data_IF_130939359985
#
_entry.id   IF_130939359985
#
_cell.length_a   1.000
_cell.length_b   1.000
_cell.length_c   1.000
_cell.angle_alpha   90.00
_cell.angle_beta   90.00
_cell.angle_gamma   90.00
#
_symmetry.space_group_name_H-M   'P 1'
#
loop_
_entity.id
_entity.type
_entity.pdbx_description
1 polymer ?
#
# COMPACT_ATOMS: atom_id res chain seq x y z
N UNK A 1 30.72 -1.05 26.20
CA UNK A 1 30.18 0.16 24.98
C UNK A 1 31.95 0.45 24.55
N UNK A 2 32.26 -0.72 23.49
CA UNK A 2 33.58 -0.47 22.76
C UNK A 2 32.77 0.81 21.62
N UNK A 3 34.00 1.58 20.89
CA UNK A 3 33.93 2.68 20.18
C UNK A 3 34.65 1.77 18.83
N UNK A 4 33.94 1.96 17.89
CA UNK A 4 34.81 1.60 16.20
C UNK A 4 34.33 2.11 15.41
N UNK A 5 35.76 2.98 14.76
CA UNK A 5 35.52 3.59 13.42
C UNK A 5 36.52 2.88 12.05
N UNK A 6 35.09 3.04 11.26
CA UNK A 6 36.60 2.28 9.62
C UNK A 6 36.91 3.43 9.53
N UNK A 7 37.45 3.58 8.38
CA UNK A 7 38.33 4.12 7.09
C UNK A 7 37.23 4.74 5.99
N UNK A 8 37.69 5.19 4.95
CA UNK A 8 37.15 5.85 4.02
C UNK A 8 36.80 4.77 2.65
N UNK A 9 37.49 3.28 2.58
CA UNK A 9 37.41 2.17 2.10
C UNK A 9 36.08 1.32 2.70
N UNK A 10 35.78 0.47 1.45
CA UNK A 10 34.91 -0.64 2.25
C UNK A 10 35.62 -1.40 3.27
N UNK A 11 35.11 -1.99 4.30
CA UNK A 11 35.27 -2.73 4.84
C UNK A 11 34.23 -3.46 5.28
N UNK A 12 35.10 -4.36 6.75
CA UNK A 12 33.64 -5.52 7.49
C UNK A 12 33.74 -5.48 8.82
N UNK A 13 33.02 -4.56 9.54
CA UNK A 13 33.16 -4.19 11.06
C UNK A 13 32.28 -5.26 11.85
N UNK A 14 32.90 -5.80 12.96
CA UNK A 14 31.92 -6.26 14.12
C UNK A 14 32.30 -5.80 15.03
N UNK A 15 31.12 -5.85 15.89
CA UNK A 15 31.25 -5.43 17.09
C UNK A 15 31.12 -6.13 18.00
N UNK A 16 30.87 -5.93 19.32
CA UNK A 16 30.85 -6.68 20.48
C UNK A 16 29.93 -7.35 21.45
N UNK A 17 29.71 -8.21 22.02
CA UNK A 17 28.76 -8.61 22.68
C UNK A 17 28.02 -7.91 23.31
N UNK A 18 28.33 -6.53 23.55
CA UNK A 18 28.10 -5.24 24.33
C UNK A 18 27.96 -4.34 23.33
N UNK A 19 26.70 -3.61 24.12
CA UNK A 19 26.63 -2.01 23.37
C UNK A 19 27.75 -1.61 22.84
N UNK A 20 27.30 -0.80 21.74
CA UNK A 20 28.81 -0.77 20.94
C UNK A 20 28.76 1.01 20.15
N UNK A 21 29.17 1.76 19.84
CA UNK A 21 29.50 2.74 19.04
C UNK A 21 30.10 2.53 17.67
N UNK A 22 29.55 2.62 16.63
CA UNK A 22 30.28 1.90 15.46
C UNK A 22 29.86 3.11 14.02
N UNK A 23 31.29 3.59 13.46
CA UNK A 23 30.97 4.56 12.30
C UNK A 23 31.84 3.75 11.06
N UNK A 24 30.98 3.68 9.84
CA UNK A 24 31.73 3.19 8.85
C UNK A 24 32.75 4.27 8.32
N UNK A 25 32.16 5.57 8.21
CA UNK A 25 32.53 6.62 7.20
C UNK A 25 31.74 6.80 5.82
N UNK A 26 33.22 6.43 4.95
CA UNK A 26 32.80 6.35 3.58
C UNK A 26 33.18 4.94 2.77
N UNK A 27 32.55 4.92 1.83
CA UNK A 27 33.05 3.50 1.35
C UNK A 27 31.92 2.26 1.25
N UNK A 28 31.07 1.51 0.75
CA UNK A 28 30.70 0.51 0.93
C UNK A 28 30.85 -0.50 2.22
N UNK A 29 30.30 -0.30 3.40
CA UNK A 29 30.70 -0.92 4.20
C UNK A 29 29.76 -2.72 4.63
N UNK A 30 30.16 -3.36 5.09
CA UNK A 30 29.36 -4.05 6.19
C UNK A 30 29.57 -4.17 7.51
N UNK A 31 28.71 -3.60 8.54
CA UNK A 31 28.65 -3.63 9.32
C UNK A 31 27.40 -4.39 10.22
N UNK A 32 28.25 -5.09 11.39
CA UNK A 32 27.07 -5.61 12.58
C UNK A 32 27.15 -5.58 13.63
N UNK A 33 26.57 -5.36 14.59
CA UNK A 33 26.00 -4.66 16.10
C UNK A 33 26.47 -6.36 16.37
N UNK A 34 25.77 -7.10 17.09
CA UNK A 34 25.55 -8.67 17.38
C UNK A 34 24.97 -8.79 18.27
N UNK A 35 25.49 -8.06 19.73
CA UNK A 35 24.52 -8.29 20.95
C UNK A 35 24.89 -6.86 21.58
N UNK A 36 23.63 -6.40 22.35
CA UNK A 36 23.66 -5.83 23.34
C UNK A 36 22.85 -4.54 22.55
N UNK A 37 22.58 -3.17 22.76
CA UNK A 37 21.72 -1.96 22.70
C UNK A 37 22.87 -1.12 21.61
N UNK A 38 22.92 -0.98 20.00
CA UNK A 38 24.37 -0.60 19.46
C UNK A 38 24.17 0.57 19.09
N UNK A 39 24.84 1.43 18.39
CA UNK A 39 24.73 2.40 17.84
C UNK A 39 25.62 2.25 16.37
N UNK A 40 24.72 2.48 15.64
CA UNK A 40 25.71 2.39 14.00
C UNK A 40 25.62 3.12 13.39
N UNK A 41 26.49 4.07 12.24
CA UNK A 41 26.50 4.31 11.07
C UNK A 41 27.19 4.18 10.18
N UNK A 42 26.60 4.02 9.24
CA UNK A 42 27.23 4.10 7.51
C UNK A 42 28.17 5.24 6.95
N UNK A 43 27.48 6.40 7.33
CA UNK A 43 28.00 7.58 6.72
C UNK A 43 27.94 7.68 5.39
N UNK A 44 28.32 7.93 4.15
CA UNK A 44 28.67 7.48 2.97
C UNK A 44 28.99 6.18 2.00
N UNK A 45 28.09 5.84 0.76
CA UNK A 45 28.30 4.72 0.42
C UNK A 45 27.06 3.55 0.32
N UNK A 46 27.19 2.67 -0.25
CA UNK A 46 25.90 1.69 -0.19
C UNK A 46 26.33 0.72 0.79
N UNK A 47 25.93 0.81 2.03
CA UNK A 47 26.16 0.31 2.81
C UNK A 47 25.19 -1.03 3.91
N UNK A 48 25.74 -2.34 4.55
CA UNK A 48 25.32 -3.00 5.00
C UNK A 48 24.88 -3.01 6.90
N UNK A 49 24.05 -2.64 6.63
CA UNK A 49 23.97 -2.65 8.53
C UNK A 49 23.31 -3.31 9.38
N UNK A 50 23.74 -3.76 10.45
CA UNK A 50 23.20 -5.13 11.02
C UNK A 50 22.78 -4.85 12.22
N UNK A 51 22.11 -4.34 13.29
CA UNK A 51 22.14 -4.77 14.75
C UNK A 51 22.51 -6.24 15.64
N UNK A 52 21.30 -7.23 14.87
CA UNK A 52 21.08 -8.14 15.07
C UNK A 52 20.47 -8.49 16.08
N UNK A 53 20.85 -8.79 17.97
CA UNK A 53 20.22 -8.77 19.23
C UNK A 53 20.33 -7.88 19.99
N UNK A 54 19.12 -6.89 20.52
CA UNK A 54 19.59 -5.10 21.26
C UNK A 54 18.37 -4.55 20.96
N UNK A 55 18.53 -3.38 21.63
CA UNK A 55 17.92 -2.11 20.70
C UNK A 55 18.63 -1.70 20.03
N UNK A 56 18.84 -1.34 18.88
CA UNK A 56 19.51 -0.79 18.06
C UNK A 56 19.35 -0.04 17.89
N UNK A 57 19.99 1.27 17.56
CA UNK A 57 20.14 2.71 16.85
C UNK A 57 20.59 2.29 15.28
N UNK A 58 20.57 2.65 14.02
CA UNK A 58 21.22 2.31 13.16
C UNK A 58 20.67 3.05 11.92
N UNK A 59 21.82 4.19 11.40
CA UNK A 59 21.76 5.01 10.31
C UNK A 59 22.56 4.53 9.18
N UNK A 60 21.38 4.63 7.82
CA UNK A 60 22.08 4.26 7.00
C UNK A 60 23.30 5.26 6.15
N UNK A 61 22.71 7.13 5.91
CA UNK A 61 23.01 7.90 5.85
C UNK A 61 22.84 8.26 4.13
N UNK A 62 24.11 8.36 3.60
CA UNK A 62 23.97 8.55 1.84
C UNK A 62 24.09 7.06 0.81
N UNK A 63 23.59 6.66 -0.18
CA UNK A 63 24.08 5.74 -0.29
C UNK A 63 22.41 5.01 -0.75
N UNK A 64 22.21 4.32 -0.95
CA UNK A 64 21.64 2.87 -0.87
C UNK A 64 22.29 1.77 -0.30
N UNK A 65 21.35 1.96 1.34
CA UNK A 65 21.73 1.19 2.01
C UNK A 65 20.43 0.19 2.61
N UNK A 66 21.24 -1.37 2.94
CA UNK A 66 20.40 -2.35 3.55
C UNK A 66 20.91 -2.01 5.29
N UNK A 67 19.59 -1.85 5.64
CA UNK A 67 19.36 -1.83 7.25
C UNK A 67 18.67 -2.20 7.95
N UNK A 68 19.13 -3.33 8.50
CA UNK A 68 17.83 -4.54 9.85
C UNK A 68 18.45 -4.45 10.91
N UNK A 69 17.47 -4.07 11.84
CA UNK A 69 17.44 -4.05 13.31
C UNK A 69 17.68 -5.53 14.02
N UNK A 70 16.78 -6.24 13.95
CA UNK A 70 17.47 -7.95 14.15
C UNK A 70 15.95 -7.94 15.64
N UNK A 71 16.60 -8.19 15.97
CA UNK A 71 15.25 -8.95 17.47
C UNK A 71 15.45 -7.69 18.59
N UNK A 72 14.26 -7.05 18.72
CA UNK A 72 14.51 -5.53 19.37
C UNK A 72 13.43 -4.77 19.35
N UNK A 73 13.74 -3.61 20.31
CA UNK A 73 12.88 -2.69 19.66
C UNK A 73 13.85 -1.31 19.00
N UNK A 74 13.79 -0.79 17.79
CA UNK A 74 15.11 -0.74 16.71
C UNK A 74 14.57 1.09 16.95
N UNK A 75 15.53 1.80 16.28
CA UNK A 75 15.28 3.05 15.38
C UNK A 75 16.30 2.86 14.55
N UNK A 76 15.54 2.92 13.38
CA UNK A 76 16.43 2.33 11.94
C UNK A 76 16.09 3.70 10.85
N UNK A 77 17.13 4.06 10.44
CA UNK A 77 16.63 5.27 9.24
C UNK A 77 18.08 4.66 8.18
N UNK A 78 16.89 4.88 7.18
CA UNK A 78 17.87 4.53 5.66
C UNK A 78 18.73 5.93 5.56
N UNK A 79 18.00 7.20 4.83
CA UNK A 79 18.85 8.38 4.63
C UNK A 79 18.36 8.98 3.50
N UNK A 80 19.40 8.77 2.85
CA UNK A 80 19.22 9.55 1.26
C UNK A 80 19.74 8.65 0.72
N UNK A 81 19.13 8.18 -0.71
CA UNK A 81 19.53 6.84 -1.83
C UNK A 81 17.85 6.07 -1.75
N UNK A 82 17.84 5.12 -2.55
CA UNK A 82 17.32 4.44 -2.31
C UNK A 82 17.59 3.02 -1.53
N UNK A 83 16.55 2.74 -0.38
CA UNK A 83 17.01 1.71 1.19
C UNK A 83 16.29 0.93 0.85
N UNK A 84 16.91 0.01 1.99
CA UNK A 84 16.23 -1.38 2.50
C UNK A 84 16.15 -1.73 4.22
N UNK A 85 15.23 -1.08 4.47
CA UNK A 85 15.32 -0.94 6.19
C UNK A 85 14.40 -1.94 6.55
N UNK A 86 14.57 -2.11 7.38
CA UNK A 86 13.83 -3.57 8.21
C UNK A 86 13.77 -3.69 9.41
N UNK A 87 12.90 -3.55 10.56
CA UNK A 87 12.80 -4.00 11.71
C UNK A 87 12.90 -5.57 12.80
N UNK A 88 12.15 -6.17 11.47
CA UNK A 88 12.34 -7.30 11.98
C UNK A 88 11.38 -7.86 13.47
N UNK A 89 12.07 -8.06 14.14
CA UNK A 89 11.50 -8.66 15.29
C UNK A 89 11.15 -7.97 16.62
N UNK A 90 10.17 -6.87 17.35
CA UNK A 90 10.03 -6.24 18.08
C UNK A 90 9.24 -5.16 17.62
N UNK A 91 9.05 -3.66 18.67
CA UNK A 91 8.36 -2.89 18.22
C UNK A 91 9.20 -1.92 17.67
N UNK A 92 9.35 -1.47 16.71
CA UNK A 92 10.29 -0.71 15.53
C UNK A 92 10.21 0.75 15.35
N UNK A 93 10.99 1.50 15.22
CA UNK A 93 10.84 2.75 14.49
C UNK A 93 11.71 3.10 13.30
N UNK A 94 11.01 2.68 12.20
CA UNK A 94 11.73 2.96 10.91
C UNK A 94 12.05 4.27 9.92
N UNK A 95 12.11 4.58 9.16
CA UNK A 95 12.59 6.01 8.56
C UNK A 95 13.32 5.36 7.18
N UNK A 96 12.57 5.71 6.10
CA UNK A 96 13.16 5.60 4.74
C UNK A 96 14.13 7.18 4.39
N UNK A 97 13.43 8.00 4.19
CA UNK A 97 13.75 9.12 3.78
C UNK A 97 13.95 9.62 2.52
N UNK A 98 14.85 10.05 2.03
CA UNK A 98 14.85 10.03 0.42
C UNK A 98 15.12 9.16 -0.64
N UNK A 99 14.64 9.09 -1.52
CA UNK A 99 14.50 8.10 -2.32
C UNK A 99 13.46 7.52 -2.35
N UNK A 100 13.49 6.08 -2.93
CA UNK A 100 12.36 5.47 -3.18
C UNK A 100 12.93 3.98 -2.10
N UNK A 101 11.76 3.78 -1.36
CA UNK A 101 12.55 3.14 -0.22
C UNK A 101 11.51 1.57 -0.06
N UNK A 102 12.16 0.77 0.26
CA UNK A 102 11.86 -0.96 0.71
C UNK A 102 11.93 -0.59 2.37
N UNK A 103 10.37 -0.69 3.26
CA UNK A 103 10.59 -0.80 4.20
C UNK A 103 9.50 -1.75 5.04
N UNK A 104 9.85 -2.60 5.77
CA UNK A 104 9.13 -3.82 6.42
C UNK A 104 9.34 -3.51 8.12
N UNK A 105 8.58 -3.39 8.59
CA UNK A 105 8.01 -3.33 10.01
C UNK A 105 8.72 -4.52 10.79
N UNK A 106 7.71 -5.64 10.39
CA UNK A 106 8.33 -6.73 11.18
C UNK A 106 6.90 -7.55 11.90
N UNK A 107 7.62 -7.97 12.58
CA UNK A 107 6.77 -8.56 13.55
C UNK A 107 6.35 -7.40 14.92
N UNK A 108 5.80 -7.09 15.86
CA UNK A 108 5.54 -6.31 16.73
C UNK A 108 4.55 -4.85 16.38
N UNK A 109 4.79 -4.15 16.74
CA UNK A 109 3.73 -2.71 17.26
C UNK A 109 4.57 -1.60 16.35
N UNK A 110 4.67 -1.72 15.31
CA UNK A 110 5.33 -0.76 14.20
C UNK A 110 4.89 0.59 14.01
N UNK A 111 5.97 1.60 13.74
CA UNK A 111 6.29 3.13 13.41
C UNK A 111 6.77 2.93 11.98
N UNK A 112 6.38 3.55 11.12
CA UNK A 112 6.84 3.34 9.55
C UNK A 112 7.10 4.98 9.19
N UNK A 113 7.76 5.54 8.63
CA UNK A 113 7.53 6.84 8.06
C UNK A 113 8.30 6.99 6.81
N UNK A 114 7.72 6.41 5.57
CA UNK A 114 8.59 6.32 4.36
C UNK A 114 9.33 7.48 3.81
N UNK A 115 9.06 8.65 4.18
CA UNK A 115 9.57 9.76 3.94
C UNK A 115 9.08 10.46 2.39
N UNK A 116 10.44 10.82 2.03
CA UNK A 116 9.77 11.27 -0.02
C UNK A 116 10.74 10.49 -1.22
N UNK A 117 9.66 10.27 -1.97
CA UNK A 117 10.04 9.14 -2.90
C UNK A 117 8.89 8.12 -3.56
N UNK A 118 8.86 7.32 -4.39
CA UNK A 118 7.73 6.23 -4.37
C UNK A 118 8.00 4.97 -3.45
N UNK A 119 7.55 4.79 -2.44
CA UNK A 119 8.18 4.09 -0.88
C UNK A 119 7.43 2.64 -1.37
N UNK A 120 7.78 1.16 -1.47
CA UNK A 120 7.26 -0.03 -0.82
C UNK A 120 7.35 -0.42 0.69
N UNK A 121 6.05 -0.73 1.24
CA UNK A 121 5.62 -0.45 2.77
C UNK A 121 4.91 -1.99 3.02
N UNK A 122 5.84 -2.44 3.93
CA UNK A 122 5.42 -3.97 4.47
C UNK A 122 5.24 -3.66 5.93
N UNK A 123 3.86 -3.27 6.46
CA UNK A 123 3.43 -2.87 7.55
C UNK A 123 4.06 -4.18 8.67
N UNK A 124 3.52 -5.45 8.72
CA UNK A 124 4.56 -6.36 9.26
C UNK A 124 2.72 -7.17 10.46
N UNK A 125 3.59 -7.17 11.01
CA UNK A 125 2.25 -8.09 12.27
C UNK A 125 2.18 -7.40 13.38
N UNK A 126 0.85 -6.76 13.85
CA UNK A 126 0.91 -5.95 14.83
C UNK A 126 -0.02 -4.84 15.07
N UNK A 127 -0.13 -3.85 15.76
CA UNK A 127 -0.37 -2.73 15.08
C UNK A 127 0.10 -1.34 15.04
N UNK A 128 0.57 -1.02 13.88
CA UNK A 128 1.51 -0.29 12.97
C UNK A 128 0.94 1.52 12.82
N UNK A 129 1.61 2.10 12.77
CA UNK A 129 1.43 3.40 12.28
C UNK A 129 2.27 3.70 10.82
N UNK A 130 1.65 3.49 9.80
CA UNK A 130 2.23 3.62 8.48
C UNK A 130 2.12 5.27 7.67
N UNK A 131 2.94 6.02 7.44
CA UNK A 131 3.07 7.52 6.90
C UNK A 131 4.27 7.03 5.75
N UNK A 132 2.83 7.27 4.99
CA UNK A 132 3.77 7.06 3.06
C UNK A 132 4.53 8.03 2.65
N UNK A 133 4.05 9.44 3.15
CA UNK A 133 4.89 10.50 3.09
C UNK A 133 4.54 11.70 1.48
N UNK A 134 5.45 11.97 0.81
CA UNK A 134 5.42 12.54 -0.32
C UNK A 134 5.94 11.51 -1.26
N UNK A 135 4.81 10.99 -2.41
CA UNK A 135 5.07 10.62 -3.61
C UNK A 135 4.20 9.73 -3.96
N UNK A 136 4.28 8.67 -4.31
CA UNK A 136 3.62 7.80 -4.83
C UNK A 136 3.62 6.32 -4.10
N UNK A 137 3.26 6.21 -3.40
CA UNK A 137 3.32 5.15 -1.79
C UNK A 137 2.61 4.05 -2.40
N UNK A 138 3.06 2.72 -1.68
CA UNK A 138 2.41 1.40 -1.83
C UNK A 138 2.54 0.76 -0.65
N UNK A 139 1.40 0.44 0.05
CA UNK A 139 1.34 -0.51 1.28
C UNK A 139 0.79 -1.91 0.70
N UNK A 140 1.61 -2.97 1.19
CA UNK A 140 1.69 -4.31 0.50
C UNK A 140 2.02 -5.45 1.66
N UNK A 141 -0.26 -5.95 1.18
CA UNK A 141 -0.73 -6.79 2.24
C UNK A 141 -0.25 -8.21 1.19
N UNK A 142 0.10 -8.54 0.03
CA UNK A 142 0.32 -9.35 -0.56
C UNK A 142 0.98 -10.85 -0.21
N UNK A 143 1.49 -10.50 0.92
CA UNK A 143 2.40 -11.37 1.58
C UNK A 143 1.26 -12.45 3.34
N UNK A 144 0.36 -11.71 3.12
CA UNK A 144 -0.41 -11.96 4.38
C UNK A 144 -1.35 -13.07 4.24
N UNK A 145 -1.66 -13.70 5.53
CA UNK A 145 -2.24 -15.11 5.49
C UNK A 145 -3.34 -15.10 5.59
N UNK A 146 -4.20 -13.53 5.86
CA UNK A 146 -5.45 -13.83 5.94
C UNK A 146 -6.11 -12.43 5.22
N UNK A 147 -7.36 -12.56 4.92
CA UNK A 147 -7.68 -10.96 4.66
C UNK A 147 -7.62 -9.97 4.85
N UNK A 148 -7.70 -9.28 4.39
CA UNK A 148 -7.98 -7.60 4.68
C UNK A 148 -8.52 -6.77 4.34
N UNK A 149 -9.12 -5.69 5.61
CA UNK A 149 -10.35 -4.84 5.59
C UNK A 149 -9.52 -3.43 5.53
N UNK A 150 -9.02 -3.13 4.12
CA UNK A 150 -8.70 -1.68 3.81
C UNK A 150 -9.43 -0.60 3.80
N UNK A 151 -9.11 0.58 4.61
CA UNK A 151 -10.10 1.75 4.38
C UNK A 151 -9.18 2.83 4.23
N UNK A 152 -9.28 3.17 2.84
CA UNK A 152 -7.50 4.88 3.22
C UNK A 152 -8.35 5.71 3.79
N UNK A 153 -9.52 6.15 3.65
CA UNK A 153 -10.29 7.30 3.89
C UNK A 153 -10.46 7.48 5.08
N UNK A 154 -10.37 6.13 6.37
CA UNK A 154 -10.50 6.65 7.25
C UNK A 154 -8.87 6.11 8.15
N UNK A 155 -7.90 5.57 7.24
CA UNK A 155 -6.73 5.72 7.55
C UNK A 155 -6.49 4.27 8.20
N UNK A 156 -7.34 2.88 8.16
CA UNK A 156 -7.51 2.23 8.93
C UNK A 156 -7.36 0.62 8.28
N UNK A 157 -6.30 -0.17 8.36
CA UNK A 157 -6.14 -1.58 7.83
C UNK A 157 -6.78 -2.18 8.70
N UNK A 158 -7.68 -3.55 8.76
CA UNK A 158 -7.51 -4.35 9.59
C UNK A 158 -7.49 -5.27 9.07
N UNK A 159 -6.70 -6.37 10.00
CA UNK A 159 -6.67 -7.63 9.76
C UNK A 159 -6.74 -9.01 11.09
N UNK A 160 -7.27 -9.71 11.04
CA UNK A 160 -7.14 -10.99 12.69
C UNK A 160 -5.32 -11.10 13.20
N UNK A 161 -4.78 -10.09 12.92
CA UNK A 161 -3.48 -10.04 12.67
C UNK A 161 -3.24 -9.05 13.40
N UNK A 162 -3.88 -7.89 13.56
CA UNK A 162 -3.23 -6.23 14.06
C UNK A 162 -4.31 -5.09 13.07
N UNK A 163 -4.32 -3.81 13.48
CA UNK A 163 -4.81 -3.33 12.60
C UNK A 163 -4.09 -1.87 12.69
N UNK A 164 -3.55 -1.67 11.21
CA UNK A 164 -2.62 -0.59 10.97
C UNK A 164 -3.27 0.55 10.53
N UNK A 165 -2.72 2.12 11.08
CA UNK A 165 -3.27 3.36 10.41
C UNK A 165 -2.19 3.63 9.74
N UNK A 166 -2.54 3.95 8.37
CA UNK A 166 -2.06 3.96 7.43
C UNK A 166 -2.53 5.57 6.51
N UNK A 167 -1.82 6.46 6.59
CA UNK A 167 -1.60 8.25 5.96
C UNK A 167 -0.74 8.41 4.69
N UNK A 168 -1.26 8.89 4.26
CA UNK A 168 -0.30 9.21 2.09
C UNK A 168 -0.19 7.88 1.81
N UNK A 169 -1.00 7.52 1.21
CA UNK A 169 -1.27 5.59 0.44
C UNK A 169 -1.27 6.03 -0.85
N UNK A 170 -0.84 5.99 -1.81
CA UNK A 170 -1.59 5.94 -3.47
C UNK A 170 -2.31 4.68 -3.48
N UNK A 171 -0.93 3.36 -3.52
CA UNK A 171 -1.29 2.11 -3.89
C UNK A 171 -1.56 1.26 -2.84
N UNK A 172 -2.75 0.53 -3.36
CA UNK A 172 -2.96 -0.81 -1.77
C UNK A 172 -2.91 -1.95 -2.67
N UNK A 173 -2.54 -3.38 -1.56
CA UNK A 173 -2.17 -4.36 -2.88
C UNK A 173 -2.72 -5.35 -1.96
N UNK A 174 -3.69 -6.13 -1.62
CA UNK A 174 -4.31 -7.00 -1.24
C UNK A 174 -3.76 -8.52 -0.89
N UNK A 175 -4.26 -9.20 -0.41
CA UNK A 175 -3.90 -10.39 0.08
C UNK A 175 -4.40 -11.71 -1.23
N UNK A 176 -3.94 -12.86 -0.87
CA UNK A 176 -4.38 -13.96 -1.44
C UNK A 176 -5.90 -14.67 -1.04
N UNK A 177 -6.40 -12.94 -0.40
CA UNK A 177 -7.64 -14.00 0.16
C UNK A 177 -8.55 -13.17 0.20
N UNK A 178 -10.31 -13.17 0.29
CA UNK A 178 -11.27 -12.58 -0.21
C UNK A 178 -11.39 -11.21 0.67
N UNK A 179 -10.27 -9.89 0.59
CA UNK A 179 -10.20 -8.81 0.52
C UNK A 179 -11.51 -7.70 0.65
N UNK A 180 -11.55 -6.59 1.78
CA UNK A 180 -12.34 -5.67 1.74
C UNK A 180 -11.80 -4.41 1.41
N UNK A 181 -11.39 -3.90 0.17
CA UNK A 181 -10.62 -2.57 -0.25
C UNK A 181 -11.33 -1.14 -0.24
N UNK A 182 -11.38 -0.36 0.29
CA UNK A 182 -11.76 1.49 0.33
C UNK A 182 -11.23 1.70 0.33
N UNK A 183 -11.02 2.75 -0.93
CA UNK A 183 -9.65 3.90 -1.23
C UNK A 183 -10.27 5.09 -0.44
N UNK A 184 -9.77 6.06 -1.06
CA UNK A 184 -10.18 8.00 -0.16
C UNK A 184 -10.98 8.74 -1.27
N UNK A 185 -10.48 9.93 -0.70
CA UNK A 185 -11.49 10.95 -1.68
C UNK A 185 -9.84 11.41 -2.73
N UNK A 186 -8.77 10.80 -3.45
CA UNK A 186 -8.10 11.19 -3.99
C UNK A 186 -8.03 10.17 -5.06
N UNK A 187 -6.69 9.83 -5.85
CA UNK A 187 -6.96 8.71 -6.89
C UNK A 187 -6.11 7.67 -6.46
N UNK A 188 -6.87 6.22 -6.23
CA UNK A 188 -5.74 5.35 -5.57
C UNK A 188 -5.76 4.31 -6.87
N UNK A 189 -4.56 3.28 -6.51
CA UNK A 189 -3.85 2.41 -7.41
C UNK A 189 -4.94 1.11 -6.10
N UNK A 190 -6.00 0.42 -6.63
CA UNK A 190 -5.94 -0.92 -5.87
C UNK A 190 -6.16 -2.33 -6.36
N UNK A 191 -5.59 -3.09 -5.91
CA UNK A 191 -4.99 -4.26 -6.64
C UNK A 191 -5.88 -5.61 -5.28
N UNK A 192 -6.91 -5.99 -5.17
CA UNK A 192 -7.71 -7.19 -5.09
C UNK A 192 -6.65 -8.26 -4.29
N UNK A 193 -5.33 -8.82 -5.32
CA UNK A 193 -4.25 -10.14 -5.42
C UNK A 193 -5.39 -11.57 -5.67
N UNK A 194 -5.17 -12.54 -4.89
CA UNK A 194 -6.30 -13.63 -5.19
C UNK A 194 -7.55 -13.70 -4.19
N UNK A 195 -8.78 -14.24 -4.96
CA UNK A 195 -9.74 -13.97 -3.77
C UNK A 195 -10.97 -13.96 -4.23
N UNK A 196 -11.94 -13.62 -3.65
CA UNK A 196 -12.93 -12.92 -4.41
C UNK A 196 -13.30 -11.75 -3.60
N UNK A 197 -13.06 -10.66 -4.27
CA UNK A 197 -12.27 -9.36 -3.62
C UNK A 197 -13.34 -8.35 -3.71
N UNK A 198 -13.64 -7.37 -2.98
CA UNK A 198 -14.86 -6.06 -2.97
C UNK A 198 -13.64 -4.76 -2.86
N UNK A 199 -13.90 -4.72 -4.28
CA UNK A 199 -13.19 -2.74 -3.73
C UNK A 199 -14.13 -1.74 -4.72
N UNK A 200 -13.64 -0.97 -3.67
CA UNK A 200 -14.36 0.42 -4.24
C UNK A 200 -13.26 1.44 -3.77
N UNK A 201 -13.05 2.18 -5.45
CA UNK A 201 -12.16 3.55 -5.38
C UNK A 201 -12.63 4.71 -4.01
N UNK A 202 -13.97 5.05 -4.51
CA UNK A 202 -14.67 6.15 -3.69
C UNK A 202 -14.90 7.23 -4.98
N UNK A 203 -14.14 8.51 -4.34
CA UNK A 203 -13.82 9.33 -5.04
C UNK A 203 -12.37 9.81 -5.59
N UNK A 204 -12.48 10.12 -6.75
CA UNK A 204 -11.39 10.55 -7.62
C UNK A 204 -10.93 9.78 -8.77
N UNK A 205 -9.85 9.62 -9.53
CA UNK A 205 -9.93 8.73 -10.97
C UNK A 205 -9.19 7.68 -10.05
N UNK A 206 -9.80 6.48 -9.98
CA UNK A 206 -8.82 5.19 -9.45
C UNK A 206 -8.81 4.17 -10.60
N UNK A 207 -7.83 3.23 -10.07
CA UNK A 207 -7.26 2.42 -11.10
C UNK A 207 -7.82 0.55 -10.04
N UNK A 208 -8.94 0.42 -10.53
CA UNK A 208 -9.34 -0.61 -9.55
C UNK A 208 -8.96 -1.84 -10.46
N UNK A 209 -8.43 -3.17 -9.57
CA UNK A 209 -7.55 -4.36 -10.10
C UNK A 209 -7.99 -5.65 -8.70
N UNK A 210 -9.36 -6.12 -9.61
CA UNK A 210 -9.83 -7.31 -8.66
C UNK A 210 -8.79 -8.73 -8.76
N UNK A 211 -7.57 -8.90 -9.57
CA UNK A 211 -6.63 -9.97 -9.19
C UNK A 211 -7.39 -11.42 -9.77
N UNK A 212 -7.20 -12.38 -9.33
CA UNK A 212 -7.36 -13.86 -9.63
C UNK A 212 -9.22 -14.21 -8.65
N UNK A 213 -9.73 -14.74 -9.18
CA UNK A 213 -10.88 -14.57 -8.41
C UNK A 213 -12.52 -14.19 -8.98
N UNK A 214 -13.54 -13.89 -8.20
CA UNK A 214 -14.65 -13.53 -8.54
C UNK A 214 -14.63 -11.92 -7.81
N UNK A 215 -14.50 -11.16 -8.01
CA UNK A 215 -14.67 -9.52 -7.84
C UNK A 215 -15.72 -8.85 -8.06
N UNK A 216 -16.12 -7.76 -7.19
CA UNK A 216 -16.91 -6.87 -6.69
C UNK A 216 -16.54 -5.44 -6.64
N UNK A 217 -16.62 -4.72 -7.77
CA UNK A 217 -16.37 -3.33 -7.72
C UNK A 217 -17.54 -2.51 -7.75
N UNK A 218 -17.23 -1.84 -6.24
CA UNK A 218 -18.49 -0.82 -5.76
C UNK A 218 -18.53 0.49 -5.98
N UNK A 219 -19.71 0.90 -6.73
CA UNK A 219 -19.64 2.86 -6.84
C UNK A 219 -21.02 2.69 -6.52
N UNK A 220 -20.66 3.64 -4.96
CA UNK A 220 -22.19 3.89 -4.08
C UNK A 220 -22.38 5.66 -3.95
N UNK A 221 -23.81 5.88 -4.09
CA UNK A 221 -23.90 7.00 -3.90
C UNK A 221 -23.24 8.33 -3.45
N UNK A 222 -22.85 7.64 -1.44
CA UNK A 222 -22.18 8.30 -0.95
C UNK A 222 -20.84 8.49 -1.04
N UNK A 223 -20.53 8.40 -2.68
CA UNK A 223 -19.06 8.49 -2.57
C UNK A 223 -18.36 9.58 -3.64
N UNK A 224 -20.39 10.33 -4.05
CA UNK A 224 -19.92 11.49 -4.64
C UNK A 224 -19.84 12.61 -3.93
N UNK A 225 -19.09 13.42 -3.99
CA UNK A 225 -18.70 14.25 -3.08
C UNK A 225 -19.17 15.81 -2.49
N UNK A 226 -19.64 16.21 -4.08
CA UNK A 226 -19.68 17.63 -4.58
C UNK A 226 -20.64 17.74 -5.64
N UNK A 227 -21.73 18.78 -5.06
CA UNK A 227 -22.95 18.77 -6.27
C UNK A 227 -23.31 17.64 -7.29
N UNK A 228 -23.24 16.35 -6.65
CA UNK A 228 -23.61 15.22 -7.75
C UNK A 228 -22.72 15.04 -9.21
N UNK A 229 -21.26 15.63 -8.88
CA UNK A 229 -20.83 14.80 -9.89
C UNK A 229 -19.39 14.60 -9.55
N UNK A 230 -19.01 13.09 -10.03
CA UNK A 230 -17.87 12.40 -9.67
C UNK A 230 -16.33 13.10 -10.38
N UNK A 231 -15.73 13.27 -9.09
CA UNK A 231 -14.39 13.76 -9.61
C UNK A 231 -13.19 12.38 -9.77
N UNK A 232 -13.43 12.48 -11.46
CA UNK A 232 -12.82 11.61 -11.99
C UNK A 232 -13.41 10.59 -12.84
N UNK A 233 -12.87 9.35 -13.20
CA UNK A 233 -13.24 8.57 -14.61
C UNK A 233 -12.19 7.10 -13.80
N UNK A 234 -12.98 5.91 -13.17
CA UNK A 234 -12.49 4.95 -12.48
C UNK A 234 -12.37 4.14 -14.24
N UNK A 235 -11.19 3.50 -13.43
CA UNK A 235 -10.61 2.27 -14.99
C UNK A 235 -10.50 0.67 -14.10
N UNK A 236 -11.13 0.27 -14.20
CA UNK A 236 -11.66 -1.49 -13.95
C UNK A 236 -10.08 -2.15 -15.06
N UNK A 237 -9.26 -2.32 -14.62
CA UNK A 237 -8.02 -2.85 -15.13
C UNK A 237 -8.07 -4.34 -15.81
N UNK A 238 -8.78 -5.34 -15.56
CA UNK A 238 -8.43 -6.72 -15.04
C UNK A 238 -10.51 -7.57 -15.16
N UNK A 239 -11.63 -6.90 -15.20
CA UNK A 239 -12.19 -6.93 -15.70
C UNK A 239 -12.95 -8.13 -16.43
N UNK A 240 -13.21 -9.60 -15.70
CA UNK A 240 -13.35 -10.96 -16.33
C UNK A 240 -14.88 -11.15 -16.13
N UNK A 241 -15.48 -12.00 -17.10
CA UNK A 241 -17.02 -12.94 -16.63
C UNK A 241 -16.91 -13.04 -15.58
N UNK A 242 -16.47 -13.46 -14.70
CA UNK A 242 -17.31 -13.63 -13.62
C UNK A 242 -17.03 -12.65 -12.23
N UNK A 243 -16.66 -11.58 -12.72
CA UNK A 243 -16.74 -10.02 -11.79
C UNK A 243 -17.49 -9.54 -11.93
N UNK A 244 -18.35 -8.55 -11.01
CA UNK A 244 -19.54 -8.05 -10.81
C UNK A 244 -19.34 -6.50 -10.76
N UNK A 245 -20.02 -5.75 -10.85
CA UNK A 245 -20.36 -4.51 -10.57
C UNK A 245 -21.64 -4.11 -9.68
N UNK A 246 -21.09 -3.42 -8.68
CA UNK A 246 -22.22 -3.05 -7.31
C UNK A 246 -22.70 -1.80 -7.51
N UNK A 247 -23.53 -1.44 -7.72
CA UNK A 247 -24.66 -0.37 -7.82
C UNK A 247 -25.71 0.20 -6.77
N UNK A 248 -25.43 -0.93 -6.22
CA UNK A 248 -27.25 -0.84 -4.97
C UNK A 248 -27.94 0.15 -4.27
N UNK A 249 -26.64 0.78 -3.88
CA UNK A 249 -26.76 2.03 -3.11
C UNK A 249 -27.16 3.40 -3.90
N UNK A 250 -27.18 3.76 -5.65
CA UNK A 250 -28.11 4.06 -5.99
C UNK A 250 -29.37 4.19 -6.04
N UNK A 251 -30.01 2.66 -6.09
CA UNK A 251 -31.10 2.40 -6.00
C UNK A 251 -32.11 2.15 -4.59
N UNK A 252 -31.13 2.20 -3.91
CA UNK A 252 -32.03 1.91 -2.25
C UNK A 252 -33.01 3.18 -1.97
N UNK A 253 -34.33 2.42 -1.71
CA UNK A 253 -35.39 3.05 -1.27
C UNK A 253 -36.49 3.94 -2.51
N UNK A 254 -35.53 3.58 -3.81
CA UNK A 254 -36.25 3.98 -4.73
C UNK A 254 -37.40 3.16 -5.67
N UNK A 255 -38.29 3.47 -5.77
CA UNK A 255 -39.49 2.29 -6.37
C UNK A 255 -40.11 2.81 -7.28
N UNK A 256 -39.97 1.82 -8.74
CA UNK A 256 -40.06 2.40 -9.83
C UNK A 256 -39.11 2.69 -11.04
N UNK A 257 -37.52 1.91 -10.56
CA UNK A 257 -36.78 2.48 -11.78
C UNK A 257 -36.93 1.87 -12.24
N UNK A 258 -36.58 2.32 -13.84
CA UNK A 258 -36.46 1.59 -14.99
C UNK A 258 -34.81 1.46 -15.09
N UNK A 259 -34.18 0.80 -14.60
CA UNK A 259 -32.84 0.22 -14.82
C UNK A 259 -31.93 0.55 -16.21
N UNK A 260 -32.39 0.85 -17.22
CA UNK A 260 -32.21 1.00 -19.11
C UNK A 260 -31.94 2.66 -18.75
N UNK A 261 -32.69 3.53 -17.91
CA UNK A 261 -32.79 4.73 -18.11
C UNK A 261 -31.77 5.43 -17.07
N UNK A 262 -30.79 4.74 -16.21
CA UNK A 262 -30.51 5.25 -15.26
C UNK A 262 -28.90 4.27 -15.36
N UNK A 263 -28.33 3.35 -16.34
CA UNK A 263 -27.38 3.00 -16.47
C UNK A 263 -27.22 3.60 -18.01
N UNK A 264 -26.13 4.25 -18.86
CA UNK A 264 -25.83 4.48 -19.79
C UNK A 264 -24.47 3.74 -20.38
N UNK A 265 -24.74 2.72 -21.15
CA UNK A 265 -23.48 2.28 -22.01
C UNK A 265 -23.02 2.96 -22.63
N UNK A 266 -21.76 3.78 -22.87
CA UNK A 266 -21.00 4.12 -24.28
C UNK A 266 -20.02 3.23 -24.76
N UNK A 267 -19.59 2.81 -26.05
CA UNK A 267 -18.58 2.41 -26.53
C UNK A 267 -18.11 3.21 -27.54
N UNK A 268 -16.67 3.79 -27.43
CA UNK A 268 -16.35 4.03 -28.27
C UNK A 268 -15.38 3.81 -29.48
N UNK A 269 -15.03 2.54 -29.25
CA UNK A 269 -14.65 1.72 -30.45
C UNK A 269 -12.96 0.95 -29.67
N UNK A 270 -12.46 1.60 -28.73
CA UNK A 270 -11.66 1.09 -28.13
C UNK A 270 -11.87 0.64 -26.84
N UNK A 271 -12.49 1.47 -26.08
CA UNK A 271 -13.00 1.47 -24.48
C UNK A 271 -13.82 1.13 -24.15
N UNK A 272 -14.53 0.19 -23.66
CA UNK A 272 -16.26 0.51 -22.97
C UNK A 272 -16.21 0.97 -22.07
N UNK A 273 -17.10 2.40 -21.81
CA UNK A 273 -17.39 3.41 -20.83
C UNK A 273 -18.55 2.92 -20.58
N UNK A 274 -18.62 2.65 -18.94
CA UNK A 274 -20.13 2.29 -18.42
C UNK A 274 -20.48 3.83 -17.42
N UNK A 275 -21.43 5.01 -18.04
CA UNK A 275 -21.80 6.20 -17.63
C UNK A 275 -23.32 5.90 -16.48
N UNK A 276 -23.00 5.59 -15.50
CA UNK A 276 -24.04 5.68 -14.10
C UNK A 276 -24.91 6.78 -14.13
N UNK A 277 -25.90 7.26 -14.59
CA UNK A 277 -26.58 8.42 -14.47
C UNK A 277 -27.90 8.14 -13.17
N UNK A 278 -28.15 9.31 -12.33
CA UNK A 278 -28.99 9.04 -11.56
C UNK A 278 -30.77 9.72 -11.89
N UNK A 279 -30.40 10.00 -13.11
CA UNK A 279 -31.86 10.93 -13.85
C UNK A 279 -31.79 12.10 -13.41
N UNK A 280 -30.98 12.59 -12.06
CA UNK A 280 -30.77 14.13 -11.88
C UNK A 280 -29.22 14.83 -11.94
N UNK A 281 -28.38 14.12 -12.61
CA UNK A 281 -27.29 14.47 -12.84
C UNK A 281 -26.13 13.34 -12.95
N UNK A 282 -25.23 13.24 -13.62
CA UNK A 282 -23.82 12.44 -13.77
C UNK A 282 -23.30 12.04 -12.29
N UNK A 283 -23.11 10.85 -12.66
CA UNK A 283 -22.91 10.13 -11.12
C UNK A 283 -21.70 9.41 -11.02
N UNK A 284 -21.51 8.68 -12.18
CA UNK A 284 -19.83 8.37 -12.80
C UNK A 284 -19.53 7.63 -13.80
N UNK A 285 -18.37 7.50 -13.90
CA UNK A 285 -18.07 7.20 -15.59
C UNK A 285 -16.64 6.02 -14.85
N UNK A 286 -17.46 4.81 -15.46
CA UNK A 286 -16.31 3.76 -15.76
C UNK A 286 -15.37 3.28 -16.82
N UNK A 287 -14.67 2.88 -16.92
CA UNK A 287 -13.90 2.58 -18.27
C UNK A 287 -13.27 1.11 -17.98
N UNK A 288 -12.73 -0.15 -18.55
CA UNK A 288 -12.41 -0.97 -18.85
C UNK A 288 -11.37 -1.20 -20.20
N UNK A 289 -10.62 -2.17 -19.72
CA UNK A 289 -9.18 -2.83 -20.28
C UNK A 289 -9.99 -3.40 -21.21
N UNK A 290 -9.47 -3.25 -22.49
CA UNK A 290 -9.37 -3.17 -23.86
C UNK A 290 -9.47 -4.76 -24.20
N UNK A 291 -10.56 -5.67 -22.78
CA UNK A 291 -10.71 -7.22 -23.45
C UNK A 291 -11.91 -7.79 -23.31
N UNK A 292 -13.29 -6.88 -23.69
CA UNK A 292 -14.39 -7.21 -23.47
C UNK A 292 -14.92 -8.94 -23.96
N UNK A 293 -14.62 -9.78 -23.38
CA UNK A 293 -15.66 -11.11 -24.32
C UNK A 293 -16.67 -11.06 -23.91
N UNK A 294 -17.53 -10.79 -23.45
CA UNK A 294 -18.96 -10.11 -23.29
C UNK A 294 -19.22 -9.09 -24.55
N UNK A 295 -20.77 -9.22 -24.93
CA UNK A 295 -21.30 -8.19 -25.86
C UNK A 295 -22.11 -6.89 -24.75
N UNK A 296 -22.27 -5.96 -25.08
CA UNK A 296 -22.71 -4.64 -24.60
C UNK A 296 -23.93 -4.92 -23.18
N UNK A 297 -25.01 -5.68 -24.15
CA UNK A 297 -26.28 -6.36 -23.32
C UNK A 297 -25.53 -7.52 -21.97
N UNK A 298 -24.77 -8.26 -22.24
CA UNK A 298 -24.37 -9.54 -21.34
C UNK A 298 -23.99 -8.94 -20.17
N UNK A 299 -23.42 -7.20 -20.29
CA UNK A 299 -22.84 -6.81 -18.67
C UNK A 299 -24.18 -6.52 -17.95
N UNK A 300 -25.37 -5.99 -18.63
CA UNK A 300 -26.70 -5.55 -18.01
C UNK A 300 -26.78 -6.61 -17.40
N UNK A 301 -27.41 -7.70 -17.58
CA UNK A 301 -27.97 -8.47 -17.68
C UNK A 301 -27.56 -9.88 -16.26
N UNK A 302 -26.30 -9.61 -16.08
CA UNK A 302 -26.02 -10.45 -15.64
C UNK A 302 -25.40 -10.52 -14.63
N UNK A 303 -24.43 -9.50 -15.06
CA UNK A 303 -22.70 -8.53 -14.17
C UNK A 303 -23.09 -7.44 -13.14
N UNK A 304 -24.51 -6.31 -13.50
CA UNK A 304 -24.36 -5.48 -12.43
C UNK A 304 -25.62 -6.07 -11.95
N UNK A 305 -25.05 -6.11 -10.42
CA UNK A 305 -25.68 -6.39 -9.63
C UNK A 305 -26.55 -5.30 -8.71
N UNK A 306 -28.10 -5.61 -8.52
CA UNK A 306 -28.60 -5.03 -7.66
C UNK A 306 -29.04 -6.13 -5.99
N UNK A 307 -27.90 -5.76 -5.02
CA UNK A 307 -27.99 -6.17 -3.89
C UNK A 307 -29.02 -5.50 -2.79
#
# INVERSE_FOLDING_TARGET
MARITGTVESEVIAGTSLQDIIIGLAGNDLITGSDGDDTIKGDEGDDSLFGELGNDTIFGGFGSDIVAGGDGNDILSGGAGNDDVRGDTGNDSLTGGAGNDLLSGGEGDDTVDAGSGSDTIFGGAGFDIVIGGSGFDTLDYSASAVAINANLNTHVIGSDLGSTNADGIEQFIGSAFNDVINGDGLANFLLGGAGNDYIRGRAGADTLTGGLGSDTYAFLKKDVMLAGVHQGVDFISDFRTNDKIDVSDFFNGMTGVNYDEVMQLTFDGANTTVSINSGAGFVDVVRFADSFDATPQSLIDEQIFLV
#
